data_IF_734042704069
#
_entry.id   IF_734042704069
#
_cell.length_a   1.000
_cell.length_b   1.000
_cell.length_c   1.000
_cell.angle_alpha   90.00
_cell.angle_beta   90.00
_cell.angle_gamma   90.00
#
_symmetry.space_group_name_H-M   'P 1'
#
loop_
_entity.id
_entity.type
_entity.pdbx_description
1 polymer ?
#
# COMPACT_ATOMS: atom_id res chain seq x y z
N UNK A 1 -25.25 -25.44 15.65
CA UNK A 1 -26.80 -24.71 15.60
C UNK A 1 -26.66 -23.35 15.60
N UNK A 2 -26.13 -22.93 14.80
CA UNK A 2 -26.67 -20.95 14.26
C UNK A 2 -26.58 -21.04 12.45
N UNK A 3 -27.21 -21.99 12.04
CA UNK A 3 -27.10 -21.75 10.18
C UNK A 3 -28.31 -21.00 10.46
N UNK A 4 -28.27 -19.76 9.90
CA UNK A 4 -29.60 -18.95 10.06
C UNK A 4 -29.80 -18.08 8.75
N UNK A 5 -30.08 -18.38 7.74
CA UNK A 5 -31.17 -17.90 6.86
C UNK A 5 -30.44 -16.31 6.72
N UNK A 6 -29.58 -15.54 5.61
CA UNK A 6 -29.56 -14.28 5.30
C UNK A 6 -29.60 -14.99 3.44
N UNK A 7 -30.38 -15.21 3.09
CA UNK A 7 -31.05 -15.74 1.55
C UNK A 7 -31.43 -14.22 1.35
N UNK A 8 -30.90 -13.17 1.15
CA UNK A 8 -31.83 -12.40 0.40
C UNK A 8 -31.88 -12.73 -0.34
N UNK A 9 -33.13 -12.64 -1.60
CA UNK A 9 -33.23 -13.21 -2.99
C UNK A 9 -32.96 -12.08 -3.70
N UNK A 10 -31.81 -11.94 -4.61
CA UNK A 10 -31.66 -11.10 -5.62
C UNK A 10 -32.59 -11.24 -6.62
N UNK A 11 -33.57 -10.71 -6.43
CA UNK A 11 -34.59 -10.36 -7.43
C UNK A 11 -33.97 -9.03 -8.38
N UNK A 12 -33.36 -9.72 -9.22
CA UNK A 12 -33.11 -9.26 -10.42
C UNK A 12 -33.14 -10.34 -11.72
N UNK A 13 -34.32 -10.85 -11.56
CA UNK A 13 -34.98 -11.48 -12.97
C UNK A 13 -34.16 -10.69 -14.01
N UNK A 14 -33.04 -10.58 -14.43
CA UNK A 14 -32.22 -10.74 -15.47
C UNK A 14 -32.83 -11.21 -15.91
N UNK A 15 -33.98 -11.01 -17.21
CA UNK A 15 -34.98 -11.84 -18.36
C UNK A 15 -33.55 -12.66 -19.24
N UNK A 16 -33.76 -13.96 -19.66
CA UNK A 16 -32.87 -14.27 -20.42
C UNK A 16 -33.24 -13.97 -21.92
N UNK A 17 -33.27 -13.18 -22.12
CA UNK A 17 -33.30 -12.57 -23.54
C UNK A 17 -32.43 -11.13 -23.35
N UNK A 18 -31.48 -11.13 -24.75
CA UNK A 18 -30.56 -10.67 -25.15
C UNK A 18 -29.72 -9.25 -24.29
N UNK A 19 -29.09 -9.64 -23.02
CA UNK A 19 -28.23 -9.02 -22.17
C UNK A 19 -27.33 -8.84 -22.71
N UNK A 20 -26.73 -7.48 -23.42
CA UNK A 20 -25.83 -7.21 -24.15
C UNK A 20 -24.57 -7.75 -22.60
N UNK A 21 -23.57 -7.63 -23.74
CA UNK A 21 -22.11 -7.89 -23.10
C UNK A 21 -22.10 -6.75 -21.70
N UNK A 22 -22.28 -5.89 -22.34
CA UNK A 22 -22.13 -4.57 -21.25
C UNK A 22 -23.00 -5.32 -20.12
N UNK A 23 -24.14 -4.73 -19.95
CA UNK A 23 -24.99 -5.16 -18.76
C UNK A 23 -24.50 -6.16 -17.67
N UNK A 24 -24.06 -7.26 -18.45
CA UNK A 24 -23.35 -7.99 -17.28
C UNK A 24 -22.03 -7.52 -16.95
N UNK A 25 -21.20 -7.29 -17.94
CA UNK A 25 -19.84 -6.46 -17.09
C UNK A 25 -20.43 -5.92 -15.96
N UNK A 26 -21.57 -4.72 -16.19
CA UNK A 26 -21.92 -3.59 -15.39
C UNK A 26 -22.76 -4.70 -14.05
N UNK A 27 -22.83 -5.34 -14.04
CA UNK A 27 -23.63 -6.02 -12.62
C UNK A 27 -22.40 -7.11 -12.26
N UNK A 28 -21.84 -7.23 -12.67
CA UNK A 28 -20.19 -7.74 -11.71
C UNK A 28 -19.62 -6.90 -11.40
N UNK A 29 -19.33 -5.96 -12.15
CA UNK A 29 -18.58 -4.41 -12.04
C UNK A 29 -18.95 -4.18 -10.65
N UNK A 30 -20.62 -3.88 -10.31
CA UNK A 30 -21.47 -3.35 -9.69
C UNK A 30 -21.28 -4.07 -8.16
N UNK A 31 -21.13 -5.24 -8.58
CA UNK A 31 -20.83 -6.62 -7.68
C UNK A 31 -19.53 -6.35 -6.54
N UNK A 32 -18.39 -5.85 -7.53
CA UNK A 32 -16.83 -6.02 -7.32
C UNK A 32 -17.18 -4.86 -6.05
N UNK A 33 -17.57 -3.31 -6.97
CA UNK A 33 -17.79 -1.98 -5.76
C UNK A 33 -18.60 -2.31 -5.00
N UNK A 34 -19.32 -3.44 -4.63
CA UNK A 34 -19.67 -4.13 -3.34
C UNK A 34 -19.23 -4.60 -2.33
N UNK A 35 -17.97 -5.04 -2.91
CA UNK A 35 -16.98 -5.69 -2.12
C UNK A 35 -17.61 -7.51 -2.19
N UNK A 36 -18.82 -7.74 -3.15
CA UNK A 36 -19.53 -9.00 -3.12
C UNK A 36 -18.60 -9.59 -3.82
N UNK A 37 -17.30 -10.05 -3.53
CA UNK A 37 -16.76 -11.38 -4.64
C UNK A 37 -17.26 -12.11 -4.68
N UNK A 38 -17.96 -12.82 -3.80
CA UNK A 38 -18.55 -14.36 -3.58
C UNK A 38 -19.45 -14.34 -5.01
N UNK A 39 -20.24 -13.18 -4.52
CA UNK A 39 -21.51 -13.03 -5.37
C UNK A 39 -21.12 -13.24 -7.34
N UNK A 40 -20.17 -11.87 -7.06
CA UNK A 40 -19.50 -12.10 -8.51
C UNK A 40 -19.58 -13.03 -9.17
N UNK A 41 -18.35 -14.18 -8.29
CA UNK A 41 -17.50 -15.80 -9.09
C UNK A 41 -19.06 -16.33 -8.93
N UNK A 42 -20.15 -16.40 -8.44
CA UNK A 42 -20.68 -17.39 -8.54
C UNK A 42 -21.96 -16.42 -9.87
N UNK A 43 -22.30 -15.49 -10.06
CA UNK A 43 -22.65 -14.96 -11.29
C UNK A 43 -22.33 -15.19 -12.28
N UNK A 44 -20.46 -15.16 -12.63
CA UNK A 44 -19.92 -15.36 -13.34
C UNK A 44 -19.81 -16.76 -13.99
N UNK A 45 -19.91 -17.42 -13.12
CA UNK A 45 -19.86 -19.33 -13.41
C UNK A 45 -21.45 -19.95 -13.56
N UNK A 46 -22.43 -18.92 -13.17
CA UNK A 46 -24.16 -19.25 -13.55
C UNK A 46 -23.84 -18.81 -15.26
N UNK A 47 -22.86 -17.87 -15.90
CA UNK A 47 -22.83 -17.26 -16.83
C UNK A 47 -22.16 -18.01 -17.71
N UNK A 48 -21.12 -18.82 -17.38
CA UNK A 48 -20.25 -19.37 -18.26
C UNK A 48 -21.30 -20.92 -18.68
N UNK A 49 -22.32 -21.32 -17.68
CA UNK A 49 -23.28 -22.64 -17.26
C UNK A 49 -24.46 -21.92 -18.60
N UNK A 50 -24.81 -20.88 -18.88
CA UNK A 50 -26.19 -20.69 -19.10
C UNK A 50 -25.90 -19.63 -20.11
N UNK A 51 -24.87 -18.69 -20.40
CA UNK A 51 -24.89 -17.88 -21.11
C UNK A 51 -24.07 -18.12 -22.45
N UNK A 52 -23.53 -16.87 -23.46
CA UNK A 52 -22.82 -16.87 -24.72
C UNK A 52 -21.42 -16.71 -24.07
N UNK A 53 -20.21 -17.50 -24.57
CA UNK A 53 -19.00 -17.33 -24.17
C UNK A 53 -18.45 -15.97 -23.58
N UNK A 54 -18.11 -15.74 -22.38
CA UNK A 54 -17.48 -14.86 -21.43
C UNK A 54 -16.52 -13.83 -22.80
N UNK A 55 -16.30 -12.53 -22.64
CA UNK A 55 -15.77 -11.96 -23.28
C UNK A 55 -14.83 -11.26 -22.62
N UNK A 56 -13.15 -10.99 -23.00
CA UNK A 56 -12.44 -9.94 -22.32
C UNK A 56 -12.81 -9.25 -21.13
N UNK A 57 -13.53 -8.13 -20.77
CA UNK A 57 -14.35 -7.67 -20.21
C UNK A 57 -15.06 -8.32 -19.12
N UNK A 58 -15.69 -9.60 -19.30
CA UNK A 58 -16.27 -10.11 -18.24
C UNK A 58 -15.25 -10.44 -17.52
N UNK A 59 -14.82 -11.50 -18.22
CA UNK A 59 -13.49 -12.01 -17.06
C UNK A 59 -12.27 -10.70 -16.28
N UNK A 60 -11.91 -10.11 -17.39
CA UNK A 60 -11.32 -8.76 -16.51
C UNK A 60 -12.33 -8.04 -15.25
N UNK A 61 -13.83 -8.13 -15.65
CA UNK A 61 -14.49 -7.78 -14.50
C UNK A 61 -14.53 -8.54 -13.19
N UNK A 62 -14.70 -9.87 -13.49
CA UNK A 62 -14.52 -11.03 -12.71
C UNK A 62 -13.26 -10.86 -11.86
N UNK A 63 -11.91 -10.74 -12.36
CA UNK A 63 -10.38 -10.56 -11.62
C UNK A 63 -10.03 -9.65 -10.62
N UNK A 64 -11.07 -8.37 -11.36
CA UNK A 64 -11.49 -7.37 -10.60
C UNK A 64 -11.70 -7.14 -9.29
N UNK A 65 -13.35 -8.34 -9.65
CA UNK A 65 -13.82 -8.39 -8.51
C UNK A 65 -13.04 -9.30 -7.29
N UNK A 66 -12.65 -10.61 -7.66
CA UNK A 66 -10.97 -10.93 -6.96
C UNK A 66 -10.28 -10.08 -6.01
N UNK A 67 -9.68 -9.22 -7.10
CA UNK A 67 -8.92 -8.18 -6.53
C UNK A 67 -9.38 -7.46 -5.37
N UNK A 68 -10.53 -7.09 -5.32
CA UNK A 68 -11.41 -5.76 -4.16
C UNK A 68 -11.38 -7.00 -2.95
N UNK A 69 -11.69 -8.66 -3.35
CA UNK A 69 -11.64 -9.46 -2.29
C UNK A 69 -10.96 -10.22 -1.53
N UNK A 70 -9.61 -9.71 -1.98
CA UNK A 70 -8.16 -10.28 -1.98
C UNK A 70 -8.01 -11.48 -1.86
N UNK A 71 -8.90 -12.22 -3.09
CA UNK A 71 -8.70 -13.53 -3.95
C UNK A 71 -7.71 -13.61 -4.74
N UNK A 72 -6.67 -13.59 -4.66
CA UNK A 72 -5.67 -14.04 -5.46
C UNK A 72 -6.14 -15.56 -6.04
N UNK A 73 -6.15 -16.31 -5.48
CA UNK A 73 -5.74 -17.76 -6.33
C UNK A 73 -7.00 -17.65 -6.90
N UNK A 74 -8.18 -17.06 -6.89
CA UNK A 74 -9.10 -16.93 -8.03
C UNK A 74 -8.85 -16.11 -9.06
N UNK A 75 -8.16 -14.86 -8.83
CA UNK A 75 -7.80 -14.60 -9.83
C UNK A 75 -6.75 -15.06 -10.97
N UNK A 76 -5.66 -15.47 -10.36
CA UNK A 76 -5.05 -16.51 -10.88
C UNK A 76 -5.47 -17.46 -11.47
N UNK A 77 -6.84 -18.17 -10.91
CA UNK A 77 -7.10 -19.35 -11.43
C UNK A 77 -8.23 -18.76 -12.94
N UNK A 78 -8.78 -17.87 -13.16
CA UNK A 78 -9.60 -16.85 -14.11
C UNK A 78 -8.70 -17.05 -14.74
N UNK A 79 -7.50 -16.06 -14.80
CA UNK A 79 -6.27 -15.61 -15.51
C UNK A 79 -6.02 -16.78 -16.49
N UNK A 80 -5.95 -18.25 -15.83
CA UNK A 80 -5.74 -19.23 -16.73
C UNK A 80 -6.76 -20.05 -17.29
N UNK A 81 -7.68 -19.47 -17.04
CA UNK A 81 -9.01 -20.01 -17.37
C UNK A 81 -8.99 -19.22 -19.01
N UNK A 82 -8.70 -18.21 -18.88
CA UNK A 82 -9.27 -17.20 -20.18
C UNK A 82 -8.05 -17.74 -20.76
N UNK A 83 -7.09 -17.75 -20.50
CA UNK A 83 -5.50 -19.01 -21.72
C UNK A 83 -5.91 -19.85 -22.11
N UNK A 84 -6.48 -21.16 -21.18
CA UNK A 84 -6.73 -22.11 -21.39
C UNK A 84 -8.07 -22.64 -22.43
N UNK A 85 -9.27 -22.68 -21.33
CA UNK A 85 -10.33 -22.70 -22.21
C UNK A 85 -11.22 -22.15 -22.71
N UNK A 86 -11.06 -20.88 -22.95
CA UNK A 86 -11.46 -19.70 -23.43
C UNK A 86 -10.97 -19.02 -24.44
N UNK A 87 -9.63 -19.69 -24.76
CA UNK A 87 -8.37 -19.03 -25.43
C UNK A 87 -8.78 -17.63 -25.89
N UNK A 88 -8.86 -17.36 -24.73
CA UNK A 88 -8.98 -15.28 -24.63
C UNK A 88 -7.66 -15.09 -24.25
N UNK A 89 -7.06 -13.96 -25.15
CA UNK A 89 -5.65 -13.66 -24.60
C UNK A 89 -5.96 -12.13 -23.59
N UNK A 90 -5.09 -12.82 -22.42
CA UNK A 90 -5.57 -11.36 -21.68
C UNK A 90 -4.91 -10.31 -21.94
N UNK A 91 -5.18 -9.01 -21.30
CA UNK A 91 -4.95 -7.40 -21.60
C UNK A 91 -3.76 -7.45 -20.32
N UNK A 92 -3.12 -5.80 -20.43
CA UNK A 92 -2.55 -5.83 -19.35
C UNK A 92 -3.53 -4.81 -18.18
N UNK A 93 -4.97 -5.16 -18.07
CA UNK A 93 -5.66 -4.36 -17.14
C UNK A 93 -5.84 -6.08 -16.77
N UNK A 94 -6.04 -7.08 -17.23
CA UNK A 94 -6.31 -8.38 -17.00
C UNK A 94 -5.34 -8.71 -16.03
N UNK A 95 -3.87 -8.72 -16.46
CA UNK A 95 -2.52 -8.79 -15.61
C UNK A 95 -2.87 -8.18 -14.41
N UNK A 96 -2.65 -6.36 -14.62
CA UNK A 96 -2.88 -6.15 -13.34
C UNK A 96 -3.79 -6.08 -12.32
N UNK A 97 -4.82 -6.20 -12.35
CA UNK A 97 -5.91 -6.99 -11.69
C UNK A 97 -5.65 -7.60 -11.10
N UNK A 98 -4.87 -8.80 -11.70
CA UNK A 98 -4.19 -10.20 -11.26
C UNK A 98 -3.02 -9.84 -10.19
N UNK A 99 -2.06 -9.45 -10.57
CA UNK A 99 -0.99 -8.76 -10.05
C UNK A 99 -1.56 -8.27 -8.76
N UNK A 100 -2.31 -7.17 -8.49
CA UNK A 100 -2.56 -6.24 -7.47
C UNK A 100 -3.83 -7.01 -6.56
N UNK A 101 -4.40 -8.19 -7.27
CA UNK A 101 -5.03 -9.20 -6.08
C UNK A 101 -3.88 -10.00 -5.32
N UNK A 102 -2.72 -10.43 -6.20
CA UNK A 102 -1.66 -11.39 -5.50
C UNK A 102 -0.66 -10.24 -4.20
N UNK A 103 -0.70 -9.09 -4.62
CA UNK A 103 -0.45 -8.21 -3.87
C UNK A 103 -1.37 -7.84 -2.47
N UNK A 104 -2.64 -7.46 -2.81
CA UNK A 104 -4.04 -7.24 -1.80
C UNK A 104 -3.76 -9.28 -0.81
N UNK A 105 -3.19 -10.09 -1.37
CA UNK A 105 -3.27 -11.40 -0.59
C UNK A 105 -2.06 -11.69 -0.42
N UNK A 106 -1.26 -10.83 -0.32
CA UNK A 106 0.32 -11.04 0.02
C UNK A 106 1.07 -12.14 -0.58
N UNK A 107 0.88 -12.71 -1.72
CA UNK A 107 1.78 -13.57 -2.63
C UNK A 107 2.55 -12.92 -3.05
N UNK A 108 3.81 -12.25 -2.79
CA UNK A 108 4.90 -11.82 -3.69
C UNK A 108 5.42 -12.78 -5.05
N UNK A 109 5.59 -14.07 -4.40
CA UNK A 109 5.88 -14.87 -5.47
C UNK A 109 4.96 -15.11 -6.77
N UNK A 110 3.96 -15.36 -6.40
CA UNK A 110 2.41 -15.23 -7.43
C UNK A 110 2.62 -13.93 -8.31
N UNK A 111 3.12 -12.56 -7.81
CA UNK A 111 3.44 -11.49 -8.43
C UNK A 111 4.17 -11.22 -9.45
N UNK A 112 5.25 -11.82 -8.96
CA UNK A 112 6.71 -12.04 -9.62
C UNK A 112 6.27 -12.72 -11.05
N UNK A 113 5.75 -14.37 -10.57
CA UNK A 113 5.41 -14.98 -11.63
C UNK A 113 4.50 -14.71 -12.75
N UNK A 114 3.43 -14.05 -12.26
CA UNK A 114 2.56 -13.36 -13.47
C UNK A 114 3.44 -12.40 -14.31
N UNK A 115 4.21 -11.38 -13.62
CA UNK A 115 4.77 -10.43 -14.25
C UNK A 115 6.13 -10.81 -15.32
N UNK A 116 6.87 -12.15 -14.99
CA UNK A 116 7.62 -12.47 -15.81
C UNK A 116 6.58 -13.38 -16.69
N UNK A 117 5.80 -13.84 -16.84
CA UNK A 117 4.39 -14.41 -17.97
C UNK A 117 4.10 -13.69 -18.53
N UNK A 118 3.62 -12.04 -18.09
CA UNK A 118 3.67 -10.92 -19.04
C UNK A 118 4.67 -11.06 -19.92
N UNK A 119 5.90 -10.41 -19.90
CA UNK A 119 6.93 -10.44 -20.20
C UNK A 119 7.66 -11.42 -21.11
N UNK A 120 7.18 -13.08 -20.85
CA UNK A 120 7.10 -13.94 -21.91
C UNK A 120 6.03 -13.84 -22.90
N UNK A 121 4.85 -13.27 -22.55
CA UNK A 121 3.99 -13.42 -23.43
C UNK A 121 3.91 -11.69 -24.24
N UNK A 122 4.93 -10.82 -24.39
CA UNK A 122 5.22 -9.41 -24.77
C UNK A 122 3.82 -8.64 -24.77
N UNK A 123 3.55 -8.98 -23.43
CA UNK A 123 2.65 -7.91 -22.43
C UNK A 123 2.97 -7.22 -21.77
N UNK A 124 3.51 -5.83 -22.53
CA UNK A 124 4.16 -4.49 -21.39
C UNK A 124 3.27 -4.36 -20.27
N UNK A 125 4.06 -4.59 -19.20
CA UNK A 125 3.29 -3.94 -17.70
C UNK A 125 3.41 -2.81 -17.64
N UNK A 126 2.25 -2.09 -17.51
CA UNK A 126 2.32 -0.33 -16.82
C UNK A 126 2.67 0.24 -15.66
N UNK A 127 2.43 1.25 -15.36
CA UNK A 127 2.86 2.21 -13.64
C UNK A 127 2.20 0.84 -12.78
N UNK A 128 0.87 0.19 -13.08
CA UNK A 128 0.39 -0.29 -12.38
C UNK A 128 0.86 -1.58 -12.18
N UNK A 129 1.29 -2.12 -12.89
CA UNK A 129 1.93 -3.23 -12.86
C UNK A 129 2.85 -3.48 -11.71
N UNK A 130 3.93 -2.55 -12.08
CA UNK A 130 5.08 -2.34 -11.19
C UNK A 130 4.92 -2.22 -10.34
N UNK A 131 4.21 -0.55 -9.79
CA UNK A 131 3.66 -0.48 -8.61
C UNK A 131 2.96 -1.43 -7.53
N UNK A 132 2.01 -2.56 -8.32
CA UNK A 132 1.34 -3.46 -7.50
C UNK A 132 2.77 -4.74 -7.00
N UNK A 133 3.64 -4.73 -8.07
CA UNK A 133 5.16 -5.93 -7.52
C UNK A 133 5.46 -5.35 -6.58
N UNK A 134 6.17 -4.11 -6.94
CA UNK A 134 6.71 -3.43 -5.72
C UNK A 134 6.20 -3.40 -4.40
N UNK A 135 5.00 -2.89 -4.03
CA UNK A 135 4.23 -3.47 -2.91
C UNK A 135 4.33 -4.58 -2.45
N UNK A 136 3.74 -5.72 -3.67
CA UNK A 136 3.98 -7.05 -3.21
C UNK A 136 5.13 -7.73 -2.42
N UNK A 137 6.31 -7.30 -3.41
CA UNK A 137 7.80 -7.64 -2.99
C UNK A 137 7.78 -7.18 -1.61
N UNK A 138 7.54 -5.35 -1.47
CA UNK A 138 7.62 -4.84 0.10
C UNK A 138 7.17 -5.53 1.48
N UNK A 139 5.74 -5.93 0.74
CA UNK A 139 4.72 -6.81 1.84
C UNK A 139 5.33 -8.64 2.33
N UNK A 140 6.31 -8.91 1.42
CA UNK A 140 6.86 -10.32 1.43
C UNK A 140 8.15 -9.79 1.63
N UNK A 141 8.76 -9.17 2.47
CA UNK A 141 10.27 -8.65 2.53
C UNK A 141 11.11 -9.42 2.04
N UNK A 142 10.69 -8.68 0.42
CA UNK A 142 11.72 -9.19 -0.95
C UNK A 142 12.57 -7.66 -1.37
N UNK A 143 12.82 -7.11 0.04
CA UNK A 143 13.24 -5.48 -0.58
C UNK A 143 13.88 -5.22 -1.76
N UNK A 144 15.33 -6.28 -1.66
CA UNK A 144 15.91 -6.02 -2.95
C UNK A 144 15.58 -6.34 -3.68
N UNK A 145 14.52 -7.04 -4.49
CA UNK A 145 13.54 -7.25 -5.30
C UNK A 145 12.84 -6.21 -5.75
N UNK A 146 11.77 -5.34 -5.29
CA UNK A 146 11.89 -4.35 -4.65
C UNK A 146 12.02 -3.39 -4.87
N UNK A 147 13.27 -3.25 -4.85
CA UNK A 147 14.42 -1.74 -5.44
C UNK A 147 14.94 -2.12 -6.71
N UNK A 148 14.70 -3.41 -7.00
CA UNK A 148 15.83 -3.46 -8.86
C UNK A 148 14.34 -2.95 -9.34
N UNK A 149 13.25 -3.02 -9.32
CA UNK A 149 12.49 -2.79 -10.39
C UNK A 149 12.12 -1.63 -10.61
N UNK A 150 12.88 -0.80 -9.77
CA UNK A 150 12.71 0.99 -10.13
C UNK A 150 13.76 1.58 -11.32
N UNK A 151 14.53 0.92 -11.33
CA UNK A 151 16.08 0.89 -12.57
C UNK A 151 15.03 0.17 -13.64
N UNK A 152 14.39 -0.48 -13.65
CA UNK A 152 13.51 -1.84 -14.65
C UNK A 152 12.81 -0.87 -15.34
N UNK A 153 11.69 0.14 -14.43
CA UNK A 153 10.87 0.87 -15.21
C UNK A 153 11.40 1.90 -15.76
N UNK A 154 12.68 2.79 -15.64
CA UNK A 154 13.37 3.42 -16.47
C UNK A 154 13.57 2.58 -17.83
N UNK A 155 13.96 1.52 -17.66
CA UNK A 155 14.32 0.79 -19.20
C UNK A 155 13.23 0.23 -19.75
N UNK A 156 12.09 -0.01 -19.18
CA UNK A 156 10.93 -0.20 -20.33
C UNK A 156 10.03 1.49 -20.26
N UNK A 157 10.76 2.68 -20.11
CA UNK A 157 10.20 4.01 -20.27
C UNK A 157 8.89 4.13 -19.47
N UNK A 158 8.87 3.43 -18.56
CA UNK A 158 7.42 3.46 -17.61
C UNK A 158 8.31 5.01 -16.43
N UNK A 159 7.42 6.02 -16.29
CA UNK A 159 8.23 7.13 -15.34
C UNK A 159 7.36 6.42 -13.38
N UNK A 160 8.00 6.19 -12.65
CA UNK A 160 7.34 5.92 -11.03
C UNK A 160 6.92 7.32 -10.87
N UNK A 161 5.78 6.94 -10.18
CA UNK A 161 4.73 7.64 -9.83
C UNK A 161 5.30 7.71 -7.88
N UNK A 162 3.80 8.21 -7.24
CA UNK A 162 4.33 8.80 -5.91
C UNK A 162 4.10 7.61 -5.52
N UNK A 163 2.79 6.62 -5.28
CA UNK A 163 3.05 4.87 -4.74
C UNK A 163 3.67 4.31 -5.48
N UNK A 164 4.54 4.42 -6.57
CA UNK A 164 6.03 3.36 -6.46
C UNK A 164 6.69 3.81 -5.74
N UNK A 165 7.50 5.05 -5.22
CA UNK A 165 8.39 5.16 -4.41
C UNK A 165 7.60 5.22 -2.88
N UNK A 166 6.39 5.29 -2.72
CA UNK A 166 6.37 5.02 -1.36
C UNK A 166 6.31 3.23 -0.91
N UNK A 167 6.04 2.46 -1.99
CA UNK A 167 6.18 0.71 -1.73
C UNK A 167 7.42 0.44 -1.73
N UNK A 168 7.99 1.54 -2.18
CA UNK A 168 9.85 0.97 -2.28
C UNK A 168 10.59 1.29 -0.71
N UNK A 169 10.07 2.47 -0.41
CA UNK A 169 10.80 3.10 0.69
C UNK A 169 9.89 2.15 1.96
N UNK A 170 8.62 2.08 1.70
CA UNK A 170 8.12 0.81 2.95
C UNK A 170 8.78 -0.77 2.75
N UNK A 171 9.47 -0.95 1.78
CA UNK A 171 9.90 -2.05 1.59
C UNK A 171 11.50 -1.98 2.67
N UNK A 172 12.31 -0.68 2.21
CA UNK A 172 13.48 -0.36 2.86
C UNK A 172 12.87 -0.31 4.64
N UNK A 173 12.00 0.07 4.94
CA UNK A 173 11.66 0.63 6.36
C UNK A 173 11.09 -1.24 6.88
N UNK A 174 10.50 -1.50 5.73
CA UNK A 174 10.45 -3.13 6.54
C UNK A 174 12.05 -3.97 6.87
N UNK A 175 12.90 -3.66 6.31
CA UNK A 175 14.35 -4.16 6.03
C UNK A 175 15.43 -3.49 6.52
N UNK A 176 15.14 -2.47 7.40
CA UNK A 176 16.08 -1.50 8.54
C UNK A 176 16.80 -1.07 7.37
N UNK A 177 16.79 -0.85 5.87
CA UNK A 177 17.78 0.00 5.00
C UNK A 177 17.42 1.66 4.91
N UNK A 178 18.11 1.94 6.30
CA UNK A 178 17.58 3.76 6.38
C UNK A 178 18.65 4.71 4.86
N UNK A 179 19.30 3.81 4.93
CA UNK A 179 20.50 4.94 4.04
C UNK A 179 19.33 4.86 2.59
N UNK A 180 19.28 3.67 2.20
CA UNK A 180 18.39 3.62 0.52
C UNK A 180 16.69 4.10 0.83
N UNK A 181 16.57 4.50 1.98
CA UNK A 181 14.94 5.18 2.51
C UNK A 181 14.66 6.26 1.80
N UNK A 182 15.94 7.23 2.43
CA UNK A 182 16.70 8.40 2.07
C UNK A 182 16.72 8.50 0.90
N UNK A 183 17.99 7.98 0.56
CA UNK A 183 17.82 7.95 -1.38
C UNK A 183 17.13 7.81 -2.23
N UNK A 184 15.61 7.26 -1.65
CA UNK A 184 14.55 6.78 -2.58
C UNK A 184 13.77 8.20 -2.29
N UNK A 185 14.08 8.89 -1.11
CA UNK A 185 12.83 9.89 -0.63
C UNK A 185 13.90 11.44 -1.90
N UNK A 186 15.10 11.35 -1.28
CA UNK A 186 15.24 12.62 -2.17
C UNK A 186 15.06 12.32 -3.80
N UNK A 187 15.44 11.36 -4.45
CA UNK A 187 15.26 10.67 -5.95
C UNK A 187 13.35 11.06 -6.10
N UNK A 188 12.82 10.77 -5.14
CA UNK A 188 11.60 11.23 -5.36
C UNK A 188 11.74 12.73 -5.37
N UNK A 189 11.94 13.86 -4.69
CA UNK A 189 12.18 14.98 -4.67
C UNK A 189 12.75 15.77 -5.64
N UNK A 190 13.60 15.21 -6.26
CA UNK A 190 14.16 15.03 -7.71
C UNK A 190 13.54 15.03 -8.59
N UNK A 191 12.43 13.95 -8.83
CA UNK A 191 11.30 13.94 -9.68
C UNK A 191 10.12 14.41 -10.20
N UNK A 192 10.64 16.26 -8.97
CA UNK A 192 9.10 16.65 -8.58
C UNK A 192 7.91 16.40 -8.04
N UNK A 193 8.17 15.04 -7.38
CA UNK A 193 6.60 14.33 -6.84
C UNK A 193 7.19 14.53 -5.43
N UNK A 194 6.06 14.99 -5.05
CA UNK A 194 5.73 15.75 -3.23
C UNK A 194 5.34 14.17 -2.63
N UNK A 195 6.51 14.12 -1.99
CA UNK A 195 6.45 13.25 -0.34
C UNK A 195 5.20 13.61 0.41
N UNK A 196 4.17 12.57 0.41
CA UNK A 196 3.24 12.80 1.48
C UNK A 196 3.74 12.39 2.70
N UNK A 197 2.94 12.41 3.67
CA UNK A 197 3.02 11.95 4.90
C UNK A 197 3.65 10.55 5.34
N UNK A 198 2.95 10.00 4.45
CA UNK A 198 3.31 8.27 4.62
C UNK A 198 4.21 8.02 4.50
N UNK A 199 4.71 8.67 3.28
CA UNK A 199 6.47 8.71 2.43
C UNK A 199 7.67 8.86 3.84
N UNK A 200 7.25 10.16 4.02
CA UNK A 200 7.98 10.82 5.02
C UNK A 200 7.88 10.19 6.39
N UNK A 201 7.10 9.25 6.86
CA UNK A 201 6.69 8.65 8.01
C UNK A 201 7.63 7.18 8.03
N UNK A 202 7.26 6.76 6.52
CA UNK A 202 8.14 5.36 6.59
C UNK A 202 9.38 5.69 6.90
N UNK A 203 10.14 6.76 6.41
CA UNK A 203 11.77 6.89 5.93
C UNK A 203 12.03 6.86 7.41
N UNK A 204 11.25 8.40 8.41
CA UNK A 204 11.68 7.86 9.56
C UNK A 204 11.72 7.16 10.64
N UNK A 205 10.60 6.06 10.28
CA UNK A 205 10.39 5.04 10.67
C UNK A 205 11.75 4.13 10.74
N UNK A 206 12.07 4.14 9.71
CA UNK A 206 13.60 3.09 8.44
C UNK A 206 14.58 4.14 9.17
N UNK A 207 14.67 5.31 9.52
CA UNK A 207 16.06 6.03 10.45
C UNK A 207 16.12 5.68 12.03
N UNK A 208 14.40 5.47 12.66
CA UNK A 208 14.73 5.18 13.67
C UNK A 208 15.09 3.86 13.93
N UNK A 209 14.64 2.88 13.29
CA UNK A 209 15.29 1.25 13.50
C UNK A 209 16.69 1.59 13.14
N UNK A 210 17.26 1.92 12.34
CA UNK A 210 18.77 2.08 12.10
C UNK A 210 19.55 3.18 13.18
N UNK A 211 18.65 3.44 14.07
CA UNK A 211 19.37 4.34 15.24
C UNK A 211 19.79 5.76 15.19
N UNK A 212 19.51 6.25 13.77
CA UNK A 212 19.82 7.81 12.75
C UNK A 212 18.63 8.71 13.22
N UNK A 213 18.91 9.13 14.76
CA UNK A 213 18.10 10.07 15.10
C UNK A 213 18.16 11.30 14.35
N UNK A 214 19.55 11.60 13.81
CA UNK A 214 19.68 13.31 13.17
C UNK A 214 18.89 13.50 12.23
N UNK A 215 19.36 12.00 11.17
CA UNK A 215 18.59 11.70 10.14
C UNK A 215 16.40 11.83 10.17
N UNK A 216 15.93 11.28 11.28
CA UNK A 216 14.90 11.38 11.34
C UNK A 216 14.42 12.33 11.74
N UNK A 217 15.38 13.56 12.65
CA UNK A 217 14.95 14.51 12.75
C UNK A 217 14.70 15.55 12.05
N UNK A 218 16.01 15.51 10.60
CA UNK A 218 15.87 16.22 9.88
C UNK A 218 14.70 15.87 8.59
N UNK A 219 14.47 14.97 8.64
CA UNK A 219 13.33 14.70 7.36
C UNK A 219 11.76 15.01 7.92
N UNK A 220 11.98 15.23 9.70
CA UNK A 220 10.31 15.60 10.17
C UNK A 220 10.59 17.26 9.99
N UNK A 221 11.65 18.11 9.80
CA UNK A 221 12.07 19.10 9.88
C UNK A 221 11.33 19.12 8.53
N UNK A 222 11.84 18.38 7.39
CA UNK A 222 11.42 19.04 6.20
C UNK A 222 9.94 18.74 6.32
N UNK A 223 9.61 17.88 6.23
CA UNK A 223 7.94 17.39 7.02
C UNK A 223 7.32 18.59 7.18
N UNK A 224 7.51 19.43 7.88
CA UNK A 224 7.16 20.56 8.98
C UNK A 224 7.30 22.09 7.90
N UNK A 225 8.37 22.29 7.42
CA UNK A 225 8.60 23.24 6.44
C UNK A 225 8.00 22.81 5.05
N UNK A 226 7.44 22.04 4.92
CA UNK A 226 6.50 21.96 3.84
C UNK A 226 5.10 22.08 4.34
N UNK A 227 4.73 22.39 5.48
CA UNK A 227 3.50 22.61 5.75
C UNK A 227 2.48 21.31 5.87
N UNK A 228 2.89 20.13 5.95
CA UNK A 228 2.47 19.23 6.11
C UNK A 228 2.13 18.66 7.70
N UNK A 229 1.06 18.38 7.91
CA UNK A 229 0.91 18.08 9.23
C UNK A 229 1.49 16.62 10.12
N UNK A 230 2.61 16.48 10.81
CA UNK A 230 3.26 15.24 11.18
C UNK A 230 1.66 14.33 11.52
N UNK A 231 1.76 12.50 11.40
CA UNK A 231 0.64 12.12 11.82
C UNK A 231 1.59 11.85 13.23
N UNK A 232 0.45 11.09 14.38
CA UNK A 232 0.91 10.33 15.15
C UNK A 232 2.10 9.47 15.17
N UNK A 233 1.61 8.73 14.00
CA UNK A 233 2.55 7.54 13.49
C UNK A 233 4.05 7.88 13.00
N UNK A 234 4.21 9.39 12.82
CA UNK A 234 5.51 10.15 12.23
C UNK A 234 6.09 10.79 13.93
N UNK A 235 5.24 11.12 14.88
CA UNK A 235 5.88 11.60 15.98
C UNK A 235 6.40 10.53 17.08
N UNK A 236 5.51 9.43 17.33
CA UNK A 236 5.63 8.00 18.17
C UNK A 236 7.46 7.53 17.11
N UNK A 237 7.61 7.47 15.76
CA UNK A 237 8.65 6.86 15.04
C UNK A 237 10.11 7.90 15.68
N UNK A 238 9.71 9.06 15.68
CA UNK A 238 10.87 10.19 15.72
C UNK A 238 11.17 9.75 17.46
N UNK A 239 10.30 9.91 18.16
CA UNK A 239 10.06 9.78 19.75
C UNK A 239 11.01 8.22 19.98
N UNK A 240 10.77 7.75 19.46
CA UNK A 240 11.64 5.91 19.02
C UNK A 240 13.08 6.63 18.65
N UNK A 241 13.21 6.97 17.52
CA UNK A 241 14.58 7.60 17.71
C UNK A 241 15.67 8.23 18.01
N UNK A 242 14.43 8.98 19.15
CA UNK A 242 14.88 10.27 20.19
C UNK A 242 15.87 9.59 21.32
N UNK A 243 14.60 8.62 21.85
CA UNK A 243 14.91 7.72 22.85
C UNK A 243 16.13 6.83 22.78
N UNK A 244 16.78 6.36 21.47
CA UNK A 244 17.80 5.37 21.19
C UNK A 244 18.93 5.94 20.86
N UNK A 245 18.55 7.14 20.41
CA UNK A 245 19.60 8.62 20.08
C UNK A 245 20.18 9.33 21.84
N UNK A 246 19.30 8.87 22.66
CA UNK A 246 19.60 9.37 24.17
C UNK A 246 19.08 10.69 24.55
N UNK A 247 18.64 11.29 23.10
CA UNK A 247 18.36 12.77 23.14
C UNK A 247 16.89 12.75 23.66
N UNK A 248 17.41 12.69 25.25
CA UNK A 248 15.51 13.03 26.38
C UNK A 248 15.03 14.31 26.15
N UNK A 249 16.10 15.40 25.94
CA UNK A 249 15.86 16.47 25.82
C UNK A 249 14.42 17.01 24.31
N UNK A 250 14.92 16.52 23.61
CA UNK A 250 14.21 17.09 22.07
C UNK A 250 12.75 15.81 22.21
N UNK A 251 13.03 14.55 23.12
CA UNK A 251 11.68 13.86 23.67
C UNK A 251 10.82 14.96 24.69
N UNK A 252 11.09 14.89 25.53
CA UNK A 252 10.39 15.93 25.97
C UNK A 252 10.00 17.32 25.73
N UNK A 253 10.59 17.87 24.72
CA UNK A 253 9.80 18.94 24.09
C UNK A 253 8.99 18.39 22.82
N UNK A 254 9.30 17.55 22.22
CA UNK A 254 8.22 16.60 21.13
C UNK A 254 6.80 16.08 21.96
N UNK A 255 7.26 15.69 23.24
CA UNK A 255 5.80 15.31 24.12
C UNK A 255 5.16 16.57 24.39
N UNK A 256 5.79 17.24 24.94
CA UNK A 256 5.42 18.88 25.42
C UNK A 256 4.48 19.49 24.58
N UNK A 257 5.39 19.31 22.90
CA UNK A 257 4.44 20.18 21.93
C UNK A 257 2.99 19.28 21.63
N UNK A 258 3.42 17.76 21.54
CA UNK A 258 1.83 17.02 21.44
C UNK A 258 0.70 17.22 22.08
N UNK A 259 1.12 17.45 23.82
CA UNK A 259 0.06 17.90 25.15
C UNK A 259 -0.99 19.32 24.41
N UNK A 260 -0.48 19.83 23.44
CA UNK A 260 -0.92 21.14 24.00
C UNK A 260 -1.24 22.15 25.00
N UNK A 261 0.63 22.34 25.31
CA UNK A 261 0.51 23.28 26.17
C UNK A 261 0.39 24.79 26.02
N UNK A 262 -1.16 25.53 26.60
CA UNK A 262 -1.60 27.67 26.49
C UNK A 262 -0.36 27.89 27.27
N UNK A 263 0.65 27.22 27.76
CA UNK A 263 2.10 27.91 28.71
C UNK A 263 3.38 27.97 28.08
N UNK A 264 3.35 29.36 26.84
CA UNK A 264 4.76 30.18 26.72
C UNK A 264 5.82 29.07 25.87
N UNK A 265 5.62 27.93 25.64
CA UNK A 265 6.10 27.18 24.47
C UNK A 265 5.80 26.62 23.46
N UNK A 266 4.89 26.58 22.75
CA UNK A 266 4.02 26.02 21.60
C UNK A 266 4.57 27.11 20.95
N UNK A 267 5.50 28.13 20.59
CA UNK A 267 5.75 28.88 19.70
C UNK A 267 7.17 28.62 19.11
N UNK A 268 7.14 27.89 18.15
CA UNK A 268 8.77 27.30 17.44
C UNK A 268 8.39 26.18 16.59
N UNK A 269 9.74 25.57 15.88
CA UNK A 269 9.52 24.43 14.99
C UNK A 269 8.49 23.23 15.39
N UNK A 270 7.63 23.22 16.52
CA UNK A 270 6.76 21.85 16.89
C UNK A 270 4.98 22.22 16.52
N UNK A 271 5.26 23.70 16.42
CA UNK A 271 3.99 24.24 16.25
C UNK A 271 2.61 23.59 15.67
N UNK A 272 3.20 22.75 14.16
CA UNK A 272 2.02 21.54 13.71
C UNK A 272 1.55 20.15 14.39
N UNK A 273 2.97 20.11 15.23
CA UNK A 273 2.18 18.82 16.02
C UNK A 273 1.49 18.79 17.44
N UNK A 274 0.86 20.18 17.75
CA UNK A 274 -0.14 19.97 18.56
C UNK A 274 -1.34 19.67 18.20
N UNK A 275 -1.74 19.11 17.25
CA UNK A 275 -2.92 18.10 16.45
C UNK A 275 -2.79 16.58 16.90
N UNK A 276 -1.46 16.28 17.37
CA UNK A 276 -1.34 14.76 17.68
C UNK A 276 -1.34 14.93 19.15
N UNK A 277 -2.73 13.48 19.49
CA UNK A 277 -2.68 13.36 20.73
C UNK A 277 -1.41 12.07 21.09
N UNK A 278 -0.85 12.70 22.09
CA UNK A 278 0.26 11.53 22.66
C UNK A 278 -0.50 10.20 23.27
N UNK A 279 0.13 9.18 22.81
CA UNK A 279 -0.19 7.77 22.77
C UNK A 279 0.39 6.90 24.05
N UNK A 280 0.41 5.70 24.01
CA UNK A 280 1.33 5.07 25.48
C UNK A 280 2.65 4.76 25.07
N UNK A 281 3.17 4.70 23.44
CA UNK A 281 4.22 4.56 23.07
C UNK A 281 5.10 6.24 23.16
N UNK A 282 4.34 7.13 22.55
CA UNK A 282 4.77 8.55 23.16
C UNK A 282 5.24 8.63 24.73
N UNK A 283 4.68 8.02 25.72
CA UNK A 283 4.92 8.22 26.93
C UNK A 283 6.05 6.92 27.24
N UNK A 284 6.05 6.53 26.47
CA UNK A 284 6.75 4.53 27.58
C UNK A 284 8.50 5.37 26.32
N UNK A 285 8.23 5.79 25.47
CA UNK A 285 9.67 6.54 24.65
C UNK A 285 10.30 7.68 25.77
N UNK A 286 9.47 8.74 26.10
CA UNK A 286 10.24 9.85 26.62
C UNK A 286 10.35 9.12 28.10
N UNK A 287 9.82 8.34 28.76
CA UNK A 287 10.02 7.96 30.50
C UNK A 287 11.32 7.22 30.01
N UNK A 288 11.61 6.07 28.67
CA UNK A 288 12.56 5.39 28.99
C UNK A 288 13.94 6.26 28.43
N UNK A 289 14.16 7.35 27.93
CA UNK A 289 14.54 8.27 27.48
C UNK A 289 15.40 8.79 28.23
N UNK A 290 14.03 9.68 29.62
CA UNK A 290 14.84 10.45 30.69
C UNK A 290 15.64 8.90 31.50
N UNK A 291 15.01 7.89 31.68
CA UNK A 291 15.54 6.93 32.65
C UNK A 291 17.22 6.60 32.16
N UNK A 292 17.32 6.51 31.15
CA UNK A 292 18.68 6.15 30.53
C UNK A 292 19.75 7.39 30.64
N UNK A 293 19.01 8.52 30.77
CA UNK A 293 19.86 9.79 30.74
C UNK A 293 19.77 9.98 32.74
N UNK A 294 19.15 9.19 33.26
CA UNK A 294 19.24 9.63 34.95
C UNK A 294 18.50 10.58 35.06
N UNK A 295 17.52 11.15 34.15
CA UNK A 295 17.17 12.50 33.98
C UNK A 295 15.65 12.24 35.46
N UNK A 296 15.44 11.21 36.26
CA UNK A 296 14.39 11.17 36.98
C UNK A 296 12.98 12.08 37.49
N UNK A 297 13.82 13.36 37.21
CA UNK A 297 13.21 14.52 38.00
C UNK A 297 12.84 15.32 36.90
N UNK A 298 12.63 14.96 35.42
CA UNK A 298 12.27 15.58 34.76
C UNK A 298 10.69 14.98 34.43
#
# INVERSE_FOLDING_TARGET
DHHGSNYIPISLRIAAGSTGSRERVAAISGLARKQLWQESLVMFEEMLQRGPAPDKFLCGAAISACERGRQWLQAVRLLRLMWGDLRLEPNTIVYNAAVSACDKGRQWSWAVYLADEMDREAIAPDVVTCSALISACAKGRQWERALALLPDMAQHRISPNAMTYSAAISACESSNEWPLALVLLLDMCGQELRPDVFVCSAAISACSRGGRWEEALSVTEALLAAGEEPSVVTCNALMTALDRGGQWQLALDLLAAMKGGKGRSAVGFWASVAACRPDIITFSAAVSACGNAGAWQK
#
